data_IF_458162529085
#
_entry.id   IF_458162529085
#
_cell.length_a   1.000
_cell.length_b   1.000
_cell.length_c   1.000
_cell.angle_alpha   90.00
_cell.angle_beta   90.00
_cell.angle_gamma   90.00
#
_symmetry.space_group_name_H-M   'P 1'
#
loop_
_entity.id
_entity.type
_entity.pdbx_description
1 polymer ?
#
# COMPACT_ATOMS: atom_id res chain seq x y z
N UNK A 1 -13.49 37.42 1.29
CA UNK A 1 -12.65 36.14 0.34
C UNK A 1 -11.69 35.63 0.54
N UNK A 2 -10.39 37.16 1.21
CA UNK A 2 -9.68 36.88 1.04
C UNK A 2 -8.77 35.97 2.67
N UNK A 3 -9.80 36.15 3.75
CA UNK A 3 -9.39 35.23 5.03
C UNK A 3 -9.74 33.68 5.13
N UNK A 4 -10.49 33.45 3.59
CA UNK A 4 -10.86 32.35 3.49
C UNK A 4 -9.71 30.83 2.74
N UNK A 5 -9.38 31.97 1.93
CA UNK A 5 -8.16 31.65 1.48
C UNK A 5 -6.53 31.27 2.13
N UNK A 6 -6.30 32.00 2.89
CA UNK A 6 -5.50 31.66 3.85
C UNK A 6 -5.67 30.13 5.05
N UNK A 7 -6.76 30.33 5.18
CA UNK A 7 -7.22 29.05 6.23
C UNK A 7 -6.95 27.84 5.18
N UNK A 8 -7.23 28.04 4.19
CA UNK A 8 -7.01 26.71 3.50
C UNK A 8 -5.66 26.02 3.16
N UNK A 9 -4.73 26.87 3.15
CA UNK A 9 -2.91 27.10 2.93
C UNK A 9 -2.52 26.14 4.19
N UNK A 10 -2.86 26.79 5.32
CA UNK A 10 -2.20 25.94 6.87
C UNK A 10 -2.94 24.36 7.17
N UNK A 11 -4.25 24.09 6.00
CA UNK A 11 -4.86 23.19 6.14
C UNK A 11 -3.94 22.16 5.76
N UNK A 12 -3.37 22.52 4.55
CA UNK A 12 -2.64 21.00 3.71
C UNK A 12 -1.45 20.48 4.44
N UNK A 13 -0.94 21.11 5.13
CA UNK A 13 0.62 20.62 5.87
C UNK A 13 0.53 19.73 7.33
N UNK A 14 -0.37 19.37 7.35
CA UNK A 14 -0.24 18.54 8.50
C UNK A 14 -1.07 17.54 8.60
N UNK A 15 -1.85 16.88 7.25
CA UNK A 15 -2.30 15.48 7.19
C UNK A 15 -1.29 14.62 6.99
N UNK A 16 0.17 15.00 6.73
CA UNK A 16 0.87 13.87 6.28
C UNK A 16 1.47 13.45 7.81
N UNK A 17 1.30 13.75 8.81
CA UNK A 17 2.03 13.74 10.44
C UNK A 17 1.65 13.18 10.99
N UNK A 18 1.11 12.17 11.61
CA UNK A 18 0.38 10.97 12.26
C UNK A 18 0.00 11.65 13.11
N UNK A 19 -0.34 12.91 13.39
CA UNK A 19 -0.84 13.27 14.29
C UNK A 19 -2.41 14.01 13.51
N UNK A 20 -3.12 13.18 13.77
CA UNK A 20 -4.37 13.38 13.22
C UNK A 20 -5.38 13.89 14.81
N UNK A 21 -5.08 14.77 15.26
CA UNK A 21 -5.41 15.06 16.61
C UNK A 21 -5.83 16.51 17.04
N UNK A 22 -5.35 17.81 16.03
CA UNK A 22 -5.67 18.95 15.50
C UNK A 22 -6.44 19.65 14.67
N UNK A 23 -6.35 19.33 13.40
CA UNK A 23 -6.88 19.97 12.21
C UNK A 23 -8.32 19.35 11.58
N UNK A 24 -8.50 18.70 12.10
CA UNK A 24 -9.71 17.47 12.20
C UNK A 24 -11.41 18.02 11.93
N UNK A 25 -11.36 19.51 12.21
CA UNK A 25 -12.57 20.33 12.89
C UNK A 25 -13.02 20.22 11.12
N UNK A 26 -12.33 20.69 10.21
CA UNK A 26 -13.09 21.04 9.13
C UNK A 26 -13.16 20.05 8.09
N UNK A 27 -13.01 19.17 8.51
CA UNK A 27 -12.98 17.61 7.70
C UNK A 27 -14.04 16.95 8.44
N UNK A 28 -14.06 16.97 9.75
CA UNK A 28 -15.36 16.55 10.11
C UNK A 28 -16.53 17.08 9.78
N UNK A 29 -16.57 18.12 9.27
CA UNK A 29 -18.00 18.49 9.11
C UNK A 29 -18.61 18.09 7.79
N UNK A 30 -17.54 17.84 6.73
CA UNK A 30 -17.57 17.44 5.24
C UNK A 30 -18.02 15.67 5.19
N UNK A 31 -17.19 15.01 6.07
CA UNK A 31 -17.32 13.63 6.19
C UNK A 31 -18.48 12.79 7.01
N UNK A 32 -19.07 11.79 6.66
CA UNK A 32 -20.30 10.97 7.43
C UNK A 32 -19.91 10.96 8.58
N UNK A 33 -20.56 11.06 9.59
CA UNK A 33 -20.29 10.33 10.98
C UNK A 33 -19.26 9.36 11.51
N UNK A 34 -20.10 8.10 10.38
CA UNK A 34 -19.66 6.68 11.08
C UNK A 34 -18.16 6.99 10.75
N UNK A 35 -16.97 7.44 9.84
CA UNK A 35 -15.78 7.29 9.94
C UNK A 35 -14.86 8.12 10.84
N UNK A 36 -15.84 8.49 11.55
CA UNK A 36 -14.96 8.71 12.90
C UNK A 36 -15.09 7.62 13.72
N UNK A 37 -15.99 6.26 13.53
CA UNK A 37 -16.22 5.13 14.57
C UNK A 37 -14.45 4.06 13.91
N UNK A 38 -13.78 4.37 12.63
CA UNK A 38 -12.75 3.75 12.60
C UNK A 38 -11.39 4.47 12.21
N UNK A 39 -10.81 3.76 12.01
CA UNK A 39 -9.38 4.10 11.31
C UNK A 39 -8.93 3.87 9.97
N UNK A 40 -9.23 4.82 9.04
CA UNK A 40 -8.77 4.37 7.52
C UNK A 40 -7.56 4.37 6.81
N UNK A 41 -6.84 2.99 6.75
CA UNK A 41 -5.31 2.79 6.98
C UNK A 41 -4.79 2.89 5.32
N UNK A 42 -3.56 3.20 4.78
CA UNK A 42 -3.64 2.88 3.31
C UNK A 42 -4.20 4.05 2.39
N UNK A 43 -5.04 5.12 3.18
CA UNK A 43 -6.22 5.97 2.63
C UNK A 43 -5.69 7.69 2.71
N UNK A 44 -4.55 7.54 1.51
CA UNK A 44 -4.22 9.01 1.81
C UNK A 44 -5.20 10.39 1.33
N UNK A 45 -6.04 9.76 0.14
CA UNK A 45 -7.03 10.13 -0.30
C UNK A 45 -8.63 10.13 -0.26
N UNK A 46 -9.63 10.15 1.45
CA UNK A 46 -10.44 10.09 1.59
C UNK A 46 -11.58 11.13 1.20
N UNK A 47 -12.26 10.68 0.02
CA UNK A 47 -13.35 11.86 -0.75
C UNK A 47 -14.76 11.17 -0.44
N UNK A 48 -15.71 12.43 0.08
CA UNK A 48 -17.33 11.52 -0.14
C UNK A 48 -17.72 11.55 -1.27
N UNK A 49 -18.66 10.34 -1.84
CA UNK A 49 -19.17 10.30 -2.14
C UNK A 49 -20.33 11.16 -2.91
N UNK A 50 -20.59 11.02 -4.35
CA UNK A 50 -21.44 12.34 -5.13
C UNK A 50 -22.37 12.65 -3.95
N UNK A 51 -23.09 11.54 -3.35
CA UNK A 51 -24.66 11.97 -2.71
C UNK A 51 -24.33 11.83 -1.18
N UNK A 52 -23.10 12.57 -0.70
CA UNK A 52 -22.44 12.29 0.64
C UNK A 52 -22.82 11.30 1.39
N UNK A 53 -23.57 10.13 1.12
CA UNK A 53 -23.70 9.47 2.02
C UNK A 53 -22.31 8.38 2.09
N UNK A 54 -21.51 8.15 1.59
CA UNK A 54 -20.03 7.37 1.57
C UNK A 54 -18.97 8.09 1.66
N UNK A 55 -17.83 7.49 1.99
CA UNK A 55 -16.66 8.04 1.24
C UNK A 55 -15.83 6.41 0.48
N UNK A 56 -15.21 7.30 -0.77
CA UNK A 56 -14.20 7.01 -1.56
C UNK A 56 -12.73 6.99 -0.67
N UNK A 57 -12.25 5.39 -0.93
CA UNK A 57 -10.96 5.08 -0.49
C UNK A 57 -9.66 5.22 -1.03
N UNK A 58 -9.11 6.46 -1.82
CA UNK A 58 -7.87 6.68 -2.64
C UNK A 58 -6.88 6.42 -1.82
N UNK A 59 -5.62 5.82 -2.21
CA UNK A 59 -4.46 5.29 -1.74
C UNK A 59 -3.62 6.81 -1.35
N UNK A 60 -3.55 7.60 -2.47
CA UNK A 60 -3.17 8.98 -2.41
C UNK A 60 -4.28 10.62 -2.99
N UNK A 61 -3.65 11.46 -2.17
CA UNK A 61 -4.73 12.44 -2.31
C UNK A 61 -4.65 13.33 -3.63
N UNK A 62 -5.78 14.31 -3.63
CA UNK A 62 -6.23 14.59 -5.39
C UNK A 62 -4.85 15.66 -5.82
N UNK A 63 -4.03 16.03 -4.71
CA UNK A 63 -3.00 16.96 -5.54
C UNK A 63 -1.90 15.97 -6.01
N UNK A 64 -1.18 15.02 -5.40
CA UNK A 64 -0.39 14.25 -5.85
C UNK A 64 -1.01 13.54 -7.47
N UNK A 65 -2.78 12.83 -7.43
CA UNK A 65 -2.35 12.38 -7.96
C UNK A 65 -3.08 13.11 -9.32
N UNK A 66 -3.19 13.91 -9.57
CA UNK A 66 -3.45 15.13 -10.62
C UNK A 66 -2.23 15.32 -11.23
N UNK A 67 -1.04 14.84 -10.70
CA UNK A 67 0.07 15.48 -11.16
C UNK A 67 0.95 13.92 -11.91
N UNK A 68 0.41 13.22 -11.38
CA UNK A 68 0.73 11.52 -12.34
C UNK A 68 0.67 11.35 -13.63
N UNK A 69 1.78 10.77 -14.02
CA UNK A 69 1.87 10.92 -15.81
C UNK A 69 0.32 10.22 -15.77
N UNK A 70 -0.18 10.43 -17.26
CA UNK A 70 -1.29 10.08 -17.95
C UNK A 70 -0.86 8.97 -19.35
N UNK A 71 0.40 9.47 -19.78
CA UNK A 71 1.17 8.64 -20.92
C UNK A 71 2.40 8.32 -20.80
N UNK A 72 3.10 7.15 -21.36
CA UNK A 72 4.06 6.89 -21.65
C UNK A 72 5.01 7.68 -22.75
N UNK A 73 6.24 7.95 -22.92
CA UNK A 73 6.61 8.72 -23.71
C UNK A 73 6.59 8.21 -25.07
N UNK A 74 5.93 7.19 -25.19
CA UNK A 74 5.71 6.32 -26.85
C UNK A 74 4.26 6.92 -26.98
N UNK A 75 3.48 7.49 -26.24
CA UNK A 75 2.67 7.55 -26.31
C UNK A 75 0.98 7.32 -25.84
N UNK A 76 1.35 5.94 -25.25
CA UNK A 76 0.07 4.72 -24.73
C UNK A 76 -0.50 5.61 -23.21
N UNK A 77 -1.97 5.55 -23.48
CA UNK A 77 -2.35 6.19 -22.48
C UNK A 77 -2.53 4.92 -20.92
N UNK A 78 -1.66 6.05 -19.96
CA UNK A 78 -1.68 5.24 -18.89
C UNK A 78 -1.73 6.28 -17.42
N UNK A 79 -2.60 6.20 -16.99
CA UNK A 79 -3.21 6.68 -15.96
C UNK A 79 -2.54 6.26 -14.15
N UNK A 80 -1.90 6.85 -13.95
CA UNK A 80 -1.10 7.11 -12.69
C UNK A 80 -2.38 6.98 -11.36
N UNK A 81 -3.20 8.24 -11.98
CA UNK A 81 -4.26 8.61 -10.92
C UNK A 81 -5.09 7.22 -10.67
N UNK A 82 -5.54 6.90 -11.82
CA UNK A 82 -6.65 6.02 -11.38
C UNK A 82 -5.78 4.92 -10.72
N UNK A 83 -4.99 4.60 -11.16
CA UNK A 83 -4.30 4.11 -10.25
C UNK A 83 -4.19 3.80 -8.53
N UNK A 84 -3.96 5.01 -8.24
CA UNK A 84 -3.62 5.84 -7.02
C UNK A 84 -4.99 5.54 -6.48
N UNK A 85 -6.82 5.77 -6.90
CA UNK A 85 -7.96 5.52 -6.79
C UNK A 85 -8.18 3.77 -6.36
N UNK A 86 -7.41 2.87 -6.78
CA UNK A 86 -7.52 1.86 -6.62
C UNK A 86 -7.76 1.66 -5.30
N UNK A 87 -8.94 0.81 -4.75
CA UNK A 87 -8.41 0.27 -3.15
C UNK A 87 -7.51 -0.80 -2.81
N UNK A 88 -6.29 -1.29 -2.64
CA UNK A 88 -5.42 -2.79 -3.02
C UNK A 88 -4.79 -2.18 -1.65
N UNK A 89 -4.88 -2.70 -0.45
CA UNK A 89 -4.45 -3.20 0.49
C UNK A 89 -4.93 -1.50 1.52
N UNK A 90 -6.02 -0.94 0.94
CA UNK A 90 -6.72 0.39 2.29
C UNK A 90 -7.28 -0.60 2.96
N UNK A 91 -7.48 -0.72 4.59
CA UNK A 91 -7.79 -1.12 5.53
C UNK A 91 -8.76 -0.12 6.07
N UNK A 92 -10.15 -1.05 6.51
CA UNK A 92 -11.26 -0.12 7.57
C UNK A 92 -10.69 -0.79 8.70
N UNK A 93 -9.81 -0.49 9.95
CA UNK A 93 -9.67 -0.54 11.54
C UNK A 93 -10.21 -0.44 12.19
N UNK A 94 -10.84 -1.02 12.86
CA UNK A 94 -11.80 -0.59 14.49
C UNK A 94 -11.73 -1.65 15.58
N UNK A 95 -12.26 -1.52 16.91
CA UNK A 95 -12.67 -2.18 18.21
C UNK A 95 -13.97 -2.35 18.33
N UNK A 96 -14.06 -3.35 18.62
CA UNK A 96 -15.20 -3.38 19.84
C UNK A 96 -15.26 -2.50 21.66
N UNK A 97 -16.28 -2.20 21.36
CA UNK A 97 -16.76 -1.45 22.83
C UNK A 97 -17.00 -2.79 23.66
N UNK A 98 -16.55 -2.34 24.77
CA UNK A 98 -17.34 -3.64 25.74
C UNK A 98 -18.53 -3.95 25.76
N UNK A 99 -18.56 -5.05 25.81
CA UNK A 99 -19.80 -6.08 25.50
C UNK A 99 -20.54 -6.18 24.43
N UNK A 100 -19.78 -5.25 23.00
CA UNK A 100 -20.13 -5.34 21.64
C UNK A 100 -19.35 -6.88 21.00
N UNK A 101 -20.17 -7.20 20.23
CA UNK A 101 -20.01 -8.80 20.07
C UNK A 101 -19.74 -8.83 18.34
N UNK A 102 -18.90 -9.26 17.60
CA UNK A 102 -18.43 -9.13 16.01
C UNK A 102 -19.84 -9.28 15.29
N UNK A 103 -20.57 -10.53 15.37
CA UNK A 103 -22.03 -10.67 15.14
C UNK A 103 -22.83 -9.63 14.86
N UNK A 104 -22.45 -8.69 15.48
CA UNK A 104 -23.54 -7.26 15.24
C UNK A 104 -23.35 -6.22 14.52
N UNK A 105 -21.77 -6.39 14.05
CA UNK A 105 -21.08 -4.76 13.17
C UNK A 105 -21.57 -5.72 12.15
N UNK A 106 -21.56 -4.15 11.20
CA UNK A 106 -22.37 -4.61 10.04
C UNK A 106 -21.72 -3.42 9.08
N UNK A 107 -20.32 -4.01 8.24
CA UNK A 107 -19.95 -2.94 7.19
C UNK A 107 -20.58 -2.90 5.80
N UNK A 108 -20.77 -1.79 5.35
CA UNK A 108 -21.64 -1.50 4.31
C UNK A 108 -20.24 -0.97 3.09
N UNK A 109 -20.07 -2.00 2.47
CA UNK A 109 -18.87 -1.10 1.05
C UNK A 109 -19.50 -1.64 -0.32
N UNK A 110 -18.97 -0.75 -1.09
CA UNK A 110 -19.28 -1.15 -2.88
C UNK A 110 -18.20 -0.63 -3.22
N UNK A 111 -18.17 -2.02 -4.38
CA UNK A 111 -17.40 -1.69 -5.62
C UNK A 111 -17.72 -0.54 -6.84
N UNK A 112 -16.93 0.10 -7.70
CA UNK A 112 -17.09 1.15 -8.21
C UNK A 112 -17.35 0.48 -9.89
N UNK A 113 -16.30 -0.42 -10.08
CA UNK A 113 -16.17 -1.23 -11.43
C UNK A 113 -16.86 -2.70 -11.64
N UNK A 114 -16.55 -3.07 -10.69
CA UNK A 114 -16.49 -4.99 -10.75
C UNK A 114 -16.54 -5.57 -9.55
N UNK A 115 -17.35 -6.50 -9.12
CA UNK A 115 -17.23 -7.31 -7.80
C UNK A 115 -15.44 -7.48 -7.30
N UNK A 116 -15.45 -7.32 -6.08
CA UNK A 116 -13.85 -7.31 -5.32
C UNK A 116 -14.08 -8.19 -4.31
N UNK A 117 -13.10 -8.52 -3.09
CA UNK A 117 -12.82 -8.91 -2.19
C UNK A 117 -12.60 -8.45 -1.27
N UNK A 118 -12.62 -8.42 -0.23
CA UNK A 118 -12.33 -8.21 1.16
C UNK A 118 -12.03 -9.35 1.93
N UNK A 119 -10.61 -8.77 3.27
CA UNK A 119 -10.64 -10.22 4.07
C UNK A 119 -10.83 -9.55 5.52
N UNK A 120 -10.95 -10.01 6.26
CA UNK A 120 -10.79 -9.52 7.69
C UNK A 120 -10.11 -10.55 8.55
N UNK A 121 -9.45 -9.94 9.70
CA UNK A 121 -8.37 -10.31 10.72
C UNK A 121 -8.74 -9.64 11.76
N UNK A 122 -8.72 -10.58 12.71
CA UNK A 122 -9.00 -10.06 14.27
C UNK A 122 -7.10 -10.09 14.67
N UNK A 123 -6.60 -9.06 15.30
CA UNK A 123 -5.12 -8.70 15.64
C UNK A 123 -4.61 -9.15 14.11
N UNK A 124 -3.66 -10.10 13.70
CA UNK A 124 -3.02 -10.60 12.93
C UNK A 124 -3.73 -12.17 12.01
N UNK A 125 -4.75 -12.73 13.15
CA UNK A 125 -5.61 -14.00 12.47
C UNK A 125 -6.73 -13.70 11.35
N UNK A 126 -6.35 -14.22 9.94
CA UNK A 126 -7.73 -13.91 9.14
C UNK A 126 -8.94 -14.73 9.60
N UNK A 127 -9.54 -13.99 9.74
CA UNK A 127 -10.75 -14.70 10.28
C UNK A 127 -11.83 -14.83 8.59
N UNK A 128 -11.81 -14.32 7.91
CA UNK A 128 -12.66 -14.27 6.83
C UNK A 128 -12.57 -13.79 5.54
N UNK A 129 -13.22 -13.92 4.77
CA UNK A 129 -13.40 -13.15 3.59
C UNK A 129 -15.27 -12.96 3.00
N UNK A 130 -14.93 -11.78 2.27
CA UNK A 130 -16.12 -11.47 1.59
C UNK A 130 -16.49 -10.81 0.17
N UNK A 131 -17.20 -11.39 -0.79
CA UNK A 131 -17.42 -10.50 -1.67
C UNK A 131 -18.10 -9.12 -1.47
N UNK A 132 -17.44 -8.02 -2.39
CA UNK A 132 -18.07 -6.48 -1.95
C UNK A 132 -18.54 -6.31 -3.68
N UNK A 133 -20.19 -6.60 -3.68
CA UNK A 133 -20.80 -6.24 -4.87
C UNK A 133 -20.35 -5.11 -6.06
N UNK A 134 -20.05 -4.71 -7.02
CA UNK A 134 -20.68 -3.81 -7.76
C UNK A 134 -22.04 -2.98 -8.08
N UNK A 135 -21.97 -1.63 -7.59
CA UNK A 135 -23.32 -0.97 -7.55
C UNK A 135 -24.11 -1.24 -7.05
N UNK A 136 -24.34 -1.74 -5.76
CA UNK A 136 -25.18 -2.10 -4.69
C UNK A 136 -24.16 -2.41 -3.41
N UNK A 137 -24.68 -1.82 -1.81
CA UNK A 137 -24.10 -1.56 -0.83
C UNK A 137 -25.07 -2.20 0.26
N UNK A 138 -25.64 -2.70 -0.49
CA UNK A 138 -27.21 -3.02 1.23
C UNK A 138 -26.74 -4.33 1.51
N UNK A 139 -25.70 -5.16 0.95
CA UNK A 139 -25.74 -6.36 1.53
C UNK A 139 -24.11 -5.88 2.24
N UNK A 140 -24.59 -6.07 4.07
CA UNK A 140 -23.34 -5.99 5.09
C UNK A 140 -22.70 -7.10 5.04
N UNK A 141 -20.82 -6.41 5.45
CA UNK A 141 -20.35 -7.82 5.62
C UNK A 141 -20.18 -7.34 7.27
N UNK A 142 -20.07 -8.63 8.00
CA UNK A 142 -19.79 -9.36 9.23
C UNK A 142 -19.05 -9.79 9.41
N UNK A 143 -17.98 -9.04 10.22
CA UNK A 143 -16.58 -9.96 10.36
C UNK A 143 -16.69 -10.46 11.54
N UNK A 144 -17.14 -11.78 11.45
CA UNK A 144 -17.40 -12.65 12.17
C UNK A 144 -16.14 -13.19 12.55
N UNK A 145 -15.87 -13.93 13.95
CA UNK A 145 -14.69 -15.08 14.00
C UNK A 145 -15.45 -16.20 15.26
N UNK A 146 -14.87 -17.33 14.80
CA UNK A 146 -15.10 -18.43 15.71
C UNK A 146 -14.67 -18.16 17.20
N UNK A 147 -15.57 -18.69 17.99
CA UNK A 147 -15.20 -18.77 19.40
C UNK A 147 -14.00 -19.69 20.18
N UNK A 148 -13.07 -20.36 18.97
CA UNK A 148 -12.22 -21.03 19.10
C UNK A 148 -10.66 -19.72 19.08
N UNK A 149 -11.09 -19.30 18.01
CA UNK A 149 -10.14 -18.62 17.30
C UNK A 149 -9.98 -16.95 18.87
N UNK A 150 -11.03 -16.70 18.74
CA UNK A 150 -11.03 -15.61 20.04
C UNK A 150 -10.88 -16.09 21.49
N UNK A 151 -11.09 -17.76 22.05
CA UNK A 151 -10.49 -17.92 23.04
C UNK A 151 -8.70 -18.74 23.19
N UNK A 152 -8.34 -18.98 21.71
CA UNK A 152 -6.77 -19.06 21.39
C UNK A 152 -5.74 -17.68 21.78
N UNK A 153 -6.80 -16.45 21.11
CA UNK A 153 -6.03 -15.21 20.92
C UNK A 153 -6.60 -14.28 22.33
N UNK A 154 -7.13 -14.61 23.37
CA UNK A 154 -6.81 -14.38 25.07
C UNK A 154 -5.71 -15.09 25.67
N UNK A 155 -5.16 -16.21 25.35
CA UNK A 155 -4.46 -16.74 25.78
C UNK A 155 -2.89 -16.60 25.17
N UNK A 156 -2.88 -16.39 23.59
CA UNK A 156 -2.07 -16.34 23.26
C UNK A 156 -1.38 -14.99 22.25
N UNK A 157 -1.12 -13.73 22.74
CA UNK A 157 -0.93 -12.60 22.56
C UNK A 157 -0.21 -13.20 21.37
N UNK A 158 -0.65 -12.38 19.52
CA UNK A 158 -0.25 -12.95 18.74
C UNK A 158 -0.27 -11.23 17.59
N UNK A 159 1.11 -11.54 17.08
CA UNK A 159 0.90 -10.94 15.86
C UNK A 159 1.65 -9.41 16.25
N UNK A 160 1.68 -8.48 15.31
CA UNK A 160 1.98 -6.77 15.06
C UNK A 160 0.48 -6.28 15.87
N UNK A 161 -0.70 -6.72 15.88
CA UNK A 161 -2.07 -5.84 16.78
C UNK A 161 -2.24 -6.30 17.35
N UNK A 162 -2.54 -5.49 18.22
CA UNK A 162 -3.85 -5.94 19.56
C UNK A 162 -5.14 -6.84 18.92
N UNK A 163 -4.96 -7.95 19.69
CA UNK A 163 -5.80 -9.28 18.95
C UNK A 163 -7.56 -8.92 18.90
N UNK A 164 -7.85 -7.67 19.64
CA UNK A 164 -9.45 -7.01 19.56
C UNK A 164 -9.28 -6.00 17.79
N UNK A 165 -8.68 -5.55 17.67
CA UNK A 165 -8.43 -4.72 16.62
C UNK A 165 -8.96 -5.61 15.32
N UNK A 166 -10.23 -5.05 14.64
CA UNK A 166 -10.19 -5.64 13.38
C UNK A 166 -9.92 -4.91 11.88
N UNK A 167 -9.88 -5.52 11.53
CA UNK A 167 -8.97 -5.06 10.35
C UNK A 167 -9.55 -5.47 8.78
N UNK A 168 -10.28 -4.85 8.19
CA UNK A 168 -10.89 -5.13 6.53
C UNK A 168 -10.02 -4.82 5.88
N UNK A 169 -9.30 -5.64 5.12
CA UNK A 169 -8.18 -5.19 4.19
C UNK A 169 -8.77 -5.57 2.50
N UNK A 170 -8.73 -4.48 1.91
CA UNK A 170 -9.52 -4.25 0.06
C UNK A 170 -8.01 -4.89 -0.41
N UNK A 171 -9.13 -5.94 -1.45
CA UNK A 171 -8.06 -6.24 -2.80
C UNK A 171 -8.05 -5.54 -4.13
N UNK A 172 -8.90 -4.50 -3.72
CA UNK A 172 -8.96 -3.77 -4.97
C UNK A 172 -10.22 -3.87 -5.85
N UNK A 173 -11.13 -3.38 -6.89
CA UNK A 173 -10.74 -2.18 -7.16
C UNK A 173 -10.76 -1.02 -6.27
N UNK A 174 -11.48 0.40 -7.15
CA UNK A 174 -12.22 1.26 -6.64
C UNK A 174 -13.04 0.79 -5.30
N UNK A 175 -13.41 1.60 -3.98
CA UNK A 175 -14.03 0.56 -3.25
C UNK A 175 -14.49 1.98 -2.31
N UNK A 176 -15.82 2.06 -2.31
CA UNK A 176 -16.13 2.82 -1.27
C UNK A 176 -16.98 2.41 -0.06
N UNK A 177 -17.18 3.05 1.51
CA UNK A 177 -17.66 3.02 2.15
C UNK A 177 -18.49 3.74 3.01
N UNK A 178 -20.14 2.97 2.93
CA UNK A 178 -21.30 3.72 3.38
C UNK A 178 -21.72 3.54 4.86
N UNK A 179 -21.38 3.02 5.21
CA UNK A 179 -20.95 2.68 7.16
C UNK A 179 -20.77 1.53 7.72
N UNK A 180 -21.02 1.84 9.01
CA UNK A 180 -20.86 0.82 10.33
C UNK A 180 -21.61 0.58 11.05
N UNK A 181 -22.41 -0.36 11.39
CA UNK A 181 -23.20 -0.16 13.04
C UNK A 181 -22.82 -1.13 13.56
N UNK A 182 -22.44 -1.18 14.87
CA UNK A 182 -22.37 -1.73 15.67
C UNK A 182 -21.73 -0.57 16.89
N UNK A 183 -20.90 -0.78 18.05
CA UNK A 183 -20.31 -0.07 18.96
C UNK A 183 -19.08 -0.65 18.70
N UNK A 184 -18.49 0.18 17.96
CA UNK A 184 -16.83 0.39 17.65
C UNK A 184 -16.45 1.54 18.00
N UNK A 185 -15.23 1.60 17.56
CA UNK A 185 -14.01 2.42 18.10
C UNK A 185 -12.93 2.70 17.23
N UNK A 186 -12.18 3.99 16.53
CA UNK A 186 -11.03 3.40 16.09
C UNK A 186 -10.11 3.10 17.13
N UNK A 187 -8.90 2.37 16.65
CA UNK A 187 -7.84 1.61 17.64
C UNK A 187 -6.85 2.60 18.07
N UNK A 188 -6.94 2.87 19.04
CA UNK A 188 -5.20 3.30 19.84
C UNK A 188 -4.38 3.62 19.73
N UNK A 189 -3.19 4.39 19.45
CA UNK A 189 -2.02 3.81 19.43
C UNK A 189 -1.41 2.61 19.31
N UNK A 190 -1.45 2.40 21.13
CA UNK A 190 -0.78 0.87 21.56
C UNK A 190 -1.19 -0.10 21.46
N UNK A 191 -2.59 -0.07 20.68
CA UNK A 191 -3.09 -1.22 19.75
C UNK A 191 -2.80 -1.52 18.73
N UNK A 192 -2.15 -0.89 17.85
CA UNK A 192 -1.38 -0.92 16.48
C UNK A 192 0.10 -1.21 16.61
N UNK A 193 0.62 -0.61 17.91
CA UNK A 193 1.99 -1.42 18.25
C UNK A 193 3.49 -1.33 17.22
N UNK A 194 3.34 -1.80 15.94
CA UNK A 194 3.90 -2.48 15.04
C UNK A 194 4.87 -0.93 14.14
N UNK A 195 5.95 -1.41 13.81
CA UNK A 195 6.95 -0.28 12.90
C UNK A 195 6.23 -0.37 11.33
N UNK A 196 5.97 0.25 10.49
CA UNK A 196 5.49 0.63 9.49
C UNK A 196 6.34 0.59 8.11
N UNK A 197 6.35 -0.90 7.46
CA UNK A 197 6.83 -0.40 6.18
C UNK A 197 5.92 -0.17 4.95
N UNK A 198 6.88 0.84 4.46
CA UNK A 198 5.71 1.53 3.01
C UNK A 198 6.69 0.74 1.98
N UNK A 199 6.11 0.34 0.88
CA UNK A 199 6.29 -0.40 -0.62
C UNK A 199 5.63 0.28 -1.58
N UNK A 200 6.61 0.80 -2.28
CA UNK A 200 6.02 1.24 -3.98
C UNK A 200 6.72 0.17 -5.06
N UNK A 201 5.77 0.29 -6.21
CA UNK A 201 6.59 -0.43 -7.28
C UNK A 201 5.38 -0.30 -8.52
N UNK A 202 5.21 -1.64 -9.25
CA UNK A 202 5.07 -1.98 -9.80
C UNK A 202 3.46 -2.87 -9.76
N UNK A 203 2.66 -3.02 -10.57
CA UNK A 203 1.86 -4.40 -10.95
C UNK A 203 2.13 -5.22 -9.76
N UNK A 204 3.16 -5.49 -10.17
CA UNK A 204 3.89 -6.86 -8.60
C UNK A 204 3.74 -6.45 -7.36
N UNK A 205 3.94 -5.24 -7.05
CA UNK A 205 3.70 -4.70 -5.72
C UNK A 205 2.43 -4.47 -5.55
N UNK A 206 1.46 -3.97 -6.54
CA UNK A 206 0.34 -3.91 -6.44
C UNK A 206 -0.12 -5.42 -5.69
N UNK A 207 0.51 -5.98 -6.41
CA UNK A 207 -0.53 -7.76 -6.26
C UNK A 207 -1.30 -7.97 -7.31
N UNK A 208 -0.71 -7.68 -8.29
CA UNK A 208 -1.32 -8.88 -10.05
C UNK A 208 -1.34 -10.43 -9.51
N UNK A 209 -1.99 -10.84 -10.06
CA UNK A 209 -1.78 -12.57 -9.88
C UNK A 209 -1.59 -13.23 -8.49
N UNK A 210 -1.53 -12.09 -7.47
CA UNK A 210 -1.76 -13.12 -6.43
C UNK A 210 -3.42 -12.92 -5.97
N UNK A 211 -3.90 -14.21 -5.29
CA UNK A 211 -5.16 -14.65 -5.44
C UNK A 211 -5.40 -13.67 -3.96
N UNK A 212 -5.05 -13.47 -2.65
CA UNK A 212 -5.52 -12.71 -1.82
C UNK A 212 -4.52 -11.67 -1.73
N UNK A 213 -5.04 -10.40 -0.81
CA UNK A 213 -4.25 -9.04 -0.80
C UNK A 213 -3.07 -9.77 0.62
N UNK A 214 -2.95 -10.67 1.36
CA UNK A 214 -1.96 -10.96 1.96
C UNK A 214 -1.31 -11.78 1.63
N UNK A 215 -1.33 -12.27 0.11
CA UNK A 215 -0.36 -13.21 -0.42
C UNK A 215 0.54 -11.99 -1.81
N UNK A 216 0.27 -11.08 -1.59
CA UNK A 216 1.38 -10.48 -2.35
C UNK A 216 2.75 -10.16 -1.25
N UNK A 217 3.99 -10.20 -2.15
CA UNK A 217 5.29 -10.48 -1.62
C UNK A 217 5.54 -9.32 -0.76
N UNK A 218 4.61 -8.07 -0.46
CA UNK A 218 5.62 -7.36 0.32
C UNK A 218 4.42 -7.27 1.52
N UNK A 219 2.75 -7.82 1.34
CA UNK A 219 2.91 -7.78 2.93
C UNK A 219 3.44 -8.85 3.37
N UNK A 220 3.25 -9.98 2.96
CA UNK A 220 3.97 -11.16 3.14
C UNK A 220 5.57 -10.90 4.18
N UNK A 221 6.38 -10.15 3.08
CA UNK A 221 7.51 -9.48 3.86
C UNK A 221 7.24 -8.82 5.03
N UNK A 222 6.25 -7.83 5.09
CA UNK A 222 6.10 -6.70 6.42
C UNK A 222 5.69 -7.67 7.21
N UNK A 223 4.55 -9.05 7.16
CA UNK A 223 4.06 -9.19 8.59
C UNK A 223 5.28 -10.06 8.90
N UNK A 224 6.55 -10.99 8.07
CA UNK A 224 7.14 -11.93 8.38
C UNK A 224 8.24 -11.13 9.14
N UNK A 225 8.63 -9.94 8.88
CA UNK A 225 9.23 -8.64 9.44
C UNK A 225 8.51 -8.39 10.88
N UNK A 226 7.62 -8.47 11.33
CA UNK A 226 6.12 -7.76 12.55
C UNK A 226 6.40 -6.69 12.33
N UNK A 227 6.04 -5.64 10.81
CA UNK A 227 5.46 -4.37 10.56
C UNK A 227 4.69 -4.29 9.96
N UNK A 228 3.27 -3.42 10.89
CA UNK A 228 2.13 -2.74 9.59
C UNK A 228 2.80 -2.34 8.37
N UNK A 229 1.72 -2.29 7.32
CA UNK A 229 2.07 -2.40 6.06
C UNK A 229 1.36 -0.84 5.20
N UNK A 230 1.60 -0.44 4.15
CA UNK A 230 1.23 0.85 3.22
C UNK A 230 1.48 0.26 1.87
N UNK A 231 1.07 -0.10 1.22
CA UNK A 231 1.78 -0.36 -0.87
C UNK A 231 0.83 0.67 -1.27
N UNK A 232 2.02 1.13 -1.86
CA UNK A 232 1.49 2.35 -2.99
C UNK A 232 1.97 1.96 -4.23
N UNK A 233 1.84 0.36 -4.08
CA UNK A 233 2.12 0.00 -5.95
C UNK A 233 0.99 0.60 -7.47
N UNK A 234 1.84 0.86 -8.20
CA UNK A 234 0.81 1.20 -9.74
C UNK A 234 0.84 0.44 -10.90
N UNK A 235 0.23 -0.07 -10.83
CA UNK A 235 -0.44 -1.50 -11.87
C UNK A 235 -0.19 -0.48 -13.80
N UNK A 236 1.01 -0.30 -13.81
CA UNK A 236 1.69 -0.34 -15.66
C UNK A 236 2.08 1.18 -15.46
N UNK A 237 2.15 1.90 -14.52
CA UNK A 237 2.49 3.57 -13.85
C UNK A 237 3.51 3.83 -12.43
N UNK A 238 4.42 2.82 -12.43
CA UNK A 238 5.51 3.14 -11.36
C UNK A 238 6.59 3.96 -12.06
N UNK A 239 6.29 5.16 -11.89
CA UNK A 239 7.79 5.74 -13.27
C UNK A 239 8.27 7.24 -12.00
N UNK A 240 8.09 6.64 -11.13
CA UNK A 240 9.10 7.75 -9.84
C UNK A 240 8.84 9.07 -9.91
N UNK A 241 7.55 9.61 -10.46
CA UNK A 241 7.54 10.70 -10.77
C UNK A 241 7.83 11.59 -9.56
N UNK A 242 8.40 13.00 -9.96
CA UNK A 242 8.17 13.74 -8.08
C UNK A 242 7.56 14.07 -7.23
N UNK A 243 6.12 14.32 -7.58
CA UNK A 243 5.10 13.96 -7.12
C UNK A 243 5.03 13.12 -6.03
N UNK A 244 5.12 11.70 -6.65
CA UNK A 244 4.71 10.45 -6.33
C UNK A 244 6.41 10.71 -4.82
N UNK A 245 7.16 10.65 -5.23
CA UNK A 245 7.91 10.84 -4.58
C UNK A 245 7.91 11.65 -3.40
N UNK A 246 7.46 12.97 -3.60
CA UNK A 246 7.89 13.70 -2.79
C UNK A 246 6.55 13.52 -1.61
N UNK A 247 5.26 12.62 -1.84
CA UNK A 247 3.96 12.20 -1.31
C UNK A 247 4.67 11.49 -0.28
N UNK A 248 5.73 9.98 -1.12
CA UNK A 248 6.02 9.03 -0.18
C UNK A 248 7.26 9.51 0.84
N UNK A 249 7.98 10.60 0.76
CA UNK A 249 8.25 11.05 1.73
C UNK A 249 7.59 11.58 3.11
N UNK A 250 6.88 12.05 2.58
CA UNK A 250 6.22 12.78 3.29
C UNK A 250 5.28 11.84 4.57
N UNK A 251 4.74 10.94 3.98
CA UNK A 251 4.07 9.98 4.98
C UNK A 251 5.39 9.08 6.24
N UNK A 252 4.65 8.47 7.39
CA UNK A 252 5.63 8.15 7.77
C UNK A 252 5.98 6.65 8.13
N UNK A 253 6.91 5.97 7.91
CA UNK A 253 7.49 4.54 7.72
C UNK A 253 8.53 4.55 8.28
N UNK A 254 9.04 3.37 8.67
CA UNK A 254 10.45 2.88 8.91
C UNK A 254 11.33 1.85 8.63
N UNK A 255 10.56 1.46 7.54
CA UNK A 255 11.07 0.71 6.10
C UNK A 255 10.35 1.14 5.20
N UNK A 256 11.00 1.41 3.98
CA UNK A 256 11.11 1.73 2.29
C UNK A 256 11.56 0.81 2.16
N UNK A 257 10.63 -0.02 1.08
CA UNK A 257 10.96 -0.93 -0.06
C UNK A 257 10.19 -0.56 -1.72
N UNK A 258 11.42 -0.45 -2.23
CA UNK A 258 10.95 0.42 -3.83
C UNK A 258 11.25 -0.74 -4.45
N UNK A 259 10.54 -1.77 -5.41
CA UNK A 259 10.28 -2.43 -6.10
C UNK A 259 9.95 -1.49 -7.83
N UNK A 260 11.36 -1.21 -8.50
CA UNK A 260 11.73 -0.57 -9.28
C UNK A 260 11.82 -1.08 -10.65
N UNK A 261 11.41 -0.22 -11.63
CA UNK A 261 11.76 -0.07 -13.25
C UNK A 261 11.04 -1.05 -14.54
N UNK A 262 10.30 -2.19 -13.97
CA UNK A 262 9.72 -2.69 -15.46
C UNK A 262 8.70 -2.19 -16.08
N UNK A 263 7.75 -1.12 -15.49
CA UNK A 263 6.65 0.27 -16.09
C UNK A 263 7.62 1.25 -16.43
N UNK A 264 9.14 1.02 -16.55
CA UNK A 264 10.05 2.34 -17.04
C UNK A 264 10.74 1.92 -18.32
N UNK A 265 10.56 0.67 -18.56
CA UNK A 265 11.08 -0.01 -20.19
C UNK A 265 11.17 0.54 -20.94
N UNK A 266 10.17 1.57 -21.05
CA UNK A 266 9.79 2.42 -22.76
C UNK A 266 10.65 3.24 -22.41
N UNK A 267 10.54 4.14 -20.94
CA UNK A 267 11.43 5.38 -20.88
C UNK A 267 12.92 5.75 -21.34
N UNK A 268 13.30 6.50 -21.69
CA UNK A 268 14.64 6.67 -21.94
C UNK A 268 15.88 6.61 -20.57
N UNK A 269 17.13 5.72 -20.97
CA UNK A 269 17.84 5.45 -19.63
C UNK A 269 17.90 6.95 -18.74
N UNK A 270 18.17 7.88 -19.56
CA UNK A 270 18.36 9.42 -18.91
C UNK A 270 17.30 9.57 -17.79
N UNK A 271 16.17 9.66 -17.94
CA UNK A 271 14.89 9.81 -18.07
C UNK A 271 14.66 8.96 -16.20
N UNK A 272 14.57 7.72 -16.85
CA UNK A 272 14.97 6.75 -16.03
C UNK A 272 15.89 6.63 -14.56
N UNK A 273 16.88 7.13 -14.91
CA UNK A 273 18.33 7.65 -13.94
C UNK A 273 17.98 8.69 -13.41
N UNK A 274 17.39 9.96 -14.06
CA UNK A 274 16.43 10.64 -13.34
C UNK A 274 16.22 10.68 -11.99
N UNK A 275 14.62 10.51 -12.16
CA UNK A 275 13.58 10.09 -12.02
C UNK A 275 13.92 9.31 -10.80
N UNK A 276 14.85 8.17 -10.55
CA UNK A 276 15.26 7.03 -9.85
C UNK A 276 15.94 7.64 -8.76
N UNK A 277 16.92 8.85 -9.59
CA UNK A 277 17.65 9.34 -8.36
C UNK A 277 16.93 10.33 -7.53
N UNK A 278 15.85 10.90 -7.98
CA UNK A 278 14.85 12.32 -7.36
C UNK A 278 14.46 11.23 -6.46
N UNK A 279 14.05 9.88 -6.64
CA UNK A 279 13.05 9.32 -5.61
C UNK A 279 14.27 9.29 -4.26
N UNK A 280 15.03 8.50 -4.43
CA UNK A 280 15.86 7.62 -3.44
C UNK A 280 16.74 8.84 -3.32
N UNK A 281 17.35 10.33 -3.37
CA UNK A 281 17.71 11.21 -2.17
C UNK A 281 16.48 11.85 -2.02
N UNK A 282 15.25 11.95 -1.89
CA UNK A 282 14.24 12.61 -1.50
C UNK A 282 13.70 11.66 -0.04
N UNK A 283 13.66 10.38 -0.61
CA UNK A 283 12.80 9.58 0.65
C UNK A 283 14.46 9.24 1.66
N UNK A 284 15.69 9.38 1.10
CA UNK A 284 16.48 9.18 1.94
C UNK A 284 16.99 10.34 2.76
N UNK A 285 17.06 11.79 2.38
CA UNK A 285 17.04 12.78 3.11
C UNK A 285 15.56 12.91 4.29
N UNK A 286 14.56 12.28 3.90
CA UNK A 286 13.40 12.76 4.63
C UNK A 286 13.09 11.76 5.46
N UNK A 287 13.87 10.55 5.66
CA UNK A 287 13.95 9.49 6.67
C UNK A 287 15.44 8.71 6.73
N UNK A 288 16.11 9.73 7.28
CA UNK A 288 17.99 9.20 7.41
C UNK A 288 18.33 8.22 8.09
N UNK A 289 17.12 7.41 9.25
CA UNK A 289 17.24 6.52 10.25
C UNK A 289 16.74 4.98 9.44
N UNK A 290 15.66 5.44 8.62
CA UNK A 290 15.07 4.16 7.53
C UNK A 290 15.60 3.77 6.69
N UNK A 291 15.58 2.42 6.80
CA UNK A 291 16.27 1.59 5.84
C UNK A 291 15.12 1.49 4.51
N UNK A 292 16.05 2.02 3.22
CA UNK A 292 15.63 2.02 2.30
C UNK A 292 15.68 1.16 0.89
N UNK A 293 15.30 -0.20 0.94
CA UNK A 293 15.60 -1.20 0.23
C UNK A 293 15.29 -1.10 -1.60
N UNK A 294 15.88 -1.06 -2.25
CA UNK A 294 16.07 -0.91 -3.48
C UNK A 294 16.14 -2.02 -4.61
N UNK A 295 14.58 -2.81 -4.95
CA UNK A 295 15.10 -4.08 -5.95
C UNK A 295 14.91 -4.28 -7.27
N UNK A 296 15.82 -4.11 -7.95
CA UNK A 296 15.86 -4.14 -9.04
C UNK A 296 14.71 -4.97 -9.79
N UNK A 297 14.69 -5.48 -11.41
CA UNK A 297 13.66 -5.67 -12.18
C UNK A 297 13.85 -7.46 -11.74
N UNK A 298 12.53 -8.16 -11.30
CA UNK A 298 12.94 -9.76 -10.91
C UNK A 298 13.20 -9.78 -12.82
N UNK A 299 13.39 -11.36 -12.97
CA UNK A 299 12.98 -12.10 -14.15
C UNK A 299 11.80 -11.93 -14.51
N UNK A 300 11.62 -11.69 -16.22
CA UNK A 300 10.52 -11.78 -16.84
C UNK A 300 10.63 -12.45 -17.97
N UNK A 301 9.77 -13.08 -18.98
CA UNK A 301 10.00 -14.31 -20.00
C UNK A 301 10.45 -13.14 -21.07
N UNK A 302 9.47 -11.51 -21.33
CA UNK A 302 10.13 -10.65 -22.44
C UNK A 302 11.09 -10.23 -22.52
N UNK A 303 11.44 -9.84 -20.95
CA UNK A 303 12.78 -8.95 -20.39
C UNK A 303 14.32 -10.10 -20.81
N UNK A 304 14.15 -10.64 -20.66
CA UNK A 304 15.43 -11.59 -20.16
C UNK A 304 15.66 -13.27 -21.37
N UNK A 305 14.11 -13.28 -21.98
CA UNK A 305 14.38 -14.62 -22.89
C UNK A 305 14.99 -14.18 -24.37
N UNK A 306 14.01 -13.02 -24.80
CA UNK A 306 14.56 -12.53 -25.93
C UNK A 306 15.64 -11.92 -26.64
N UNK A 307 16.32 -12.34 -27.53
CA UNK A 307 17.90 -11.64 -27.68
C UNK A 307 17.83 -10.25 -28.08
N UNK A 308 16.37 -9.75 -28.61
CA UNK A 308 16.02 -8.54 -28.97
C UNK A 308 15.48 -7.47 -27.52
N UNK A 309 16.07 -7.64 -26.52
CA UNK A 309 15.21 -6.91 -25.31
C UNK A 309 15.58 -5.47 -25.88
N UNK A 310 14.05 -5.20 -26.10
CA UNK A 310 13.77 -3.75 -26.14
C UNK A 310 13.75 -2.84 -25.07
N UNK A 311 13.63 -3.47 -24.08
CA UNK A 311 13.17 -2.92 -22.39
C UNK A 311 14.59 -2.40 -22.13
N UNK A 312 15.28 -2.96 -22.67
CA UNK A 312 16.98 -2.59 -21.79
C UNK A 312 16.70 -3.12 -20.35
N UNK A 313 16.82 -4.31 -20.07
CA UNK A 313 16.25 -4.71 -18.59
C UNK A 313 17.77 -4.63 -17.87
N UNK A 314 18.91 -5.63 -18.34
CA UNK A 314 19.77 -5.45 -17.37
C UNK A 314 20.80 -4.06 -17.69
N UNK A 315 20.24 -3.05 -18.45
CA UNK A 315 21.20 -2.20 -18.08
C UNK A 315 19.84 -1.47 -17.11
N UNK A 316 19.04 -1.35 -17.00
CA UNK A 316 18.17 -0.78 -16.12
C UNK A 316 18.46 -1.49 -14.34
N UNK A 317 19.00 -3.19 -14.54
CA UNK A 317 19.23 -3.31 -13.07
C UNK A 317 20.70 -3.21 -12.67
N UNK A 318 21.54 -3.05 -14.08
CA UNK A 318 22.90 -1.90 -13.37
C UNK A 318 23.02 -0.58 -13.00
N UNK A 319 22.05 0.35 -14.17
CA UNK A 319 21.52 1.59 -13.47
C UNK A 319 21.09 1.52 -12.30
N UNK A 320 20.31 0.87 -11.76
CA UNK A 320 19.91 0.97 -10.55
C UNK A 320 20.39 0.59 -8.90
N UNK A 321 21.69 -0.37 -9.29
CA UNK A 321 22.66 -1.11 -8.83
C UNK A 321 23.99 0.53 -8.39
N UNK A 322 24.48 0.99 -10.12
CA UNK A 322 24.81 1.98 -9.68
C UNK A 322 24.37 3.17 -9.14
N UNK A 323 22.89 3.54 -9.14
CA UNK A 323 22.36 4.51 -8.70
C UNK A 323 22.22 4.65 -7.05
N UNK A 324 22.00 3.54 -6.54
CA UNK A 324 22.37 2.85 -4.96
C UNK A 324 24.07 3.48 -4.84
N UNK A 325 24.34 2.78 -5.66
CA UNK A 325 26.36 3.31 -5.38
C UNK A 325 26.76 4.16 -5.15
N UNK A 326 26.17 4.94 -5.80
CA UNK A 326 26.83 6.66 -5.71
C UNK A 326 25.52 7.36 -5.00
N UNK A 327 24.53 6.89 -4.53
CA UNK A 327 23.45 7.74 -3.39
C UNK A 327 24.22 8.63 -2.33
N UNK A 328 25.37 8.00 -2.05
CA UNK A 328 26.03 8.30 -0.82
C UNK A 328 25.32 8.13 0.63
N UNK A 329 23.53 7.36 0.14
CA UNK A 329 23.48 7.43 1.50
C UNK A 329 23.30 5.84 2.27
N UNK A 330 23.80 6.39 3.49
CA UNK A 330 24.19 5.01 4.50
C UNK A 330 22.82 3.89 4.92
N UNK A 331 22.09 4.54 4.60
CA UNK A 331 20.61 3.85 4.50
C UNK A 331 19.90 3.34 3.73
N UNK A 332 20.53 3.65 2.04
CA UNK A 332 20.27 3.20 1.03
C UNK A 332 20.63 1.68 0.44
N UNK A 333 19.93 0.88 0.50
CA UNK A 333 20.41 -0.44 0.03
C UNK A 333 19.95 -1.20 -1.80
N UNK A 334 20.88 -2.06 -2.11
CA UNK A 334 20.49 -2.25 -2.84
C UNK A 334 20.20 -4.32 -3.13
N UNK A 335 19.22 -4.66 -3.78
CA UNK A 335 18.75 -6.28 -3.49
C UNK A 335 18.90 -6.21 -5.09
N UNK A 336 19.28 -7.26 -6.11
CA UNK A 336 19.44 -7.69 -7.02
C UNK A 336 17.62 -8.85 -7.31
N UNK A 337 16.95 -8.44 -8.17
CA UNK A 337 15.46 -8.85 -8.30
C UNK A 337 15.52 -10.20 -8.88
N UNK A 338 16.80 -10.73 -9.70
CA UNK A 338 16.50 -12.04 -9.97
C UNK A 338 17.54 -12.97 -8.97
N UNK A 339 17.81 -12.62 -7.56
CA UNK A 339 17.90 -13.25 -6.33
C UNK A 339 16.56 -13.26 -5.97
N UNK A 340 15.83 -13.37 -5.79
CA UNK A 340 14.03 -13.39 -5.41
C UNK A 340 13.24 -13.93 -6.14
N UNK A 341 13.07 -14.25 -7.46
CA UNK A 341 12.43 -14.80 -7.86
C UNK A 341 12.76 -15.39 -9.27
N UNK A 342 12.42 -16.95 -9.41
CA UNK A 342 12.69 -17.71 -10.35
C UNK A 342 11.33 -17.37 -11.40
N UNK A 343 11.64 -17.91 -12.63
CA UNK A 343 10.87 -18.05 -14.16
C UNK A 343 9.81 -19.19 -13.34
N UNK A 344 10.11 -19.85 -12.87
CA UNK A 344 8.82 -20.90 -12.11
C UNK A 344 8.08 -20.22 -11.63
N UNK A 345 7.93 -19.22 -10.70
CA UNK A 345 7.06 -18.75 -10.12
C UNK A 345 6.65 -17.47 -10.57
N UNK A 346 6.33 -17.60 -12.07
CA UNK A 346 5.46 -16.36 -12.87
C UNK A 346 4.26 -17.14 -13.14
N UNK A 347 3.49 -16.47 -13.31
CA UNK A 347 2.04 -16.83 -14.38
C UNK A 347 2.14 -16.90 -15.36
N UNK A 348 1.10 -17.32 -16.65
CA UNK A 348 1.33 -17.47 -17.71
C UNK A 348 1.75 -16.52 -18.63
N UNK A 349 1.45 -15.68 -17.97
CA UNK A 349 1.84 -14.04 -19.01
C UNK A 349 3.33 -14.07 -18.63
N UNK A 350 4.12 -14.78 -18.14
CA UNK A 350 6.01 -14.36 -18.64
C UNK A 350 6.18 -13.23 -17.33
N UNK A 351 5.27 -12.22 -17.09
CA UNK A 351 5.31 -11.28 -15.84
C UNK A 351 5.06 -11.08 -14.54
N UNK A 352 4.12 -11.56 -14.57
CA UNK A 352 4.09 -11.65 -12.98
C UNK A 352 3.72 -12.71 -11.82
N UNK A 353 4.21 -12.79 -11.01
CA UNK A 353 4.54 -13.76 -9.88
C UNK A 353 3.05 -14.53 -9.99
N UNK A 354 3.10 -15.76 -9.93
CA UNK A 354 1.72 -16.47 -9.07
C UNK A 354 2.01 -16.24 -7.70
N UNK A 355 0.79 -16.67 -6.47
CA UNK A 355 0.77 -17.14 -5.35
C UNK A 355 2.43 -17.80 -5.01
N UNK A 356 3.01 -18.72 -5.55
CA UNK A 356 4.16 -19.01 -5.31
C UNK A 356 5.46 -18.58 -5.51
N UNK A 357 5.31 -17.69 -6.68
CA UNK A 357 6.32 -16.69 -6.59
C UNK A 357 6.09 -15.09 -5.79
N UNK A 358 5.12 -15.10 -5.33
CA UNK A 358 5.11 -14.04 -4.66
C UNK A 358 5.73 -14.51 -2.70
N UNK A 359 5.23 -15.98 -2.70
CA UNK A 359 5.97 -16.67 -1.72
C UNK A 359 7.77 -16.65 -1.69
N UNK A 360 8.34 -16.99 -2.67
CA UNK A 360 9.42 -17.41 -3.28
C UNK A 360 10.07 -15.85 -3.25
N UNK A 361 9.67 -14.82 -3.61
CA UNK A 361 10.30 -13.22 -3.34
C UNK A 361 10.19 -12.75 -1.70
N UNK A 362 8.77 -12.86 -0.90
CA UNK A 362 9.00 -12.64 0.39
C UNK A 362 9.71 -13.74 1.19
N UNK A 363 10.28 -15.00 0.66
CA UNK A 363 10.96 -15.28 1.49
C UNK A 363 12.61 -15.85 1.53
N UNK A 364 13.02 -14.83 0.33
CA UNK A 364 14.10 -14.58 -0.52
C UNK A 364 14.67 -13.23 0.28
N UNK A 365 13.51 -12.46 0.21
CA UNK A 365 13.64 -11.00 0.86
C UNK A 365 14.18 -10.41 2.36
N UNK A 366 13.27 -11.21 2.85
CA UNK A 366 12.88 -10.98 4.45
C UNK A 366 14.15 -11.37 5.10
N UNK A 367 14.78 -12.39 5.48
CA UNK A 367 16.18 -12.45 5.89
C UNK A 367 17.22 -11.80 4.70
N UNK A 368 17.23 -11.03 3.71
CA UNK A 368 18.20 -9.60 3.42
C UNK A 368 17.57 -8.04 4.18
N UNK A 369 16.29 -8.14 4.23
CA UNK A 369 16.15 -6.92 4.82
C UNK A 369 16.42 -7.15 6.69
N UNK A 370 16.21 -8.36 7.16
CA UNK A 370 16.00 -8.01 8.64
C UNK A 370 17.86 -8.23 8.80
N UNK A 371 18.97 -8.52 7.75
CA UNK A 371 20.17 -8.21 8.11
C UNK A 371 20.68 -6.81 7.89
N UNK A 372 20.22 -6.20 7.17
CA UNK A 372 19.96 -4.77 6.87
C UNK A 372 19.69 -3.86 7.81
N UNK A 373 18.56 -3.90 8.29
CA UNK A 373 18.27 -3.91 9.93
C UNK A 373 19.02 -3.89 11.13
N UNK A 374 19.86 -4.97 11.00
CA UNK A 374 20.60 -5.22 12.11
C UNK A 374 22.02 -4.69 12.05
N UNK A 375 22.45 -4.25 10.80
CA UNK A 375 23.62 -3.26 10.34
C UNK A 375 23.56 -2.06 10.87
N UNK A 376 22.14 -1.86 10.61
CA UNK A 376 21.55 0.28 10.62
C UNK A 376 21.81 0.26 12.42
N UNK A 377 21.49 -0.97 13.16
CA UNK A 377 20.93 -0.52 14.04
C UNK A 377 22.35 -0.75 15.42
#
# INVERSE_FOLDING_TARGET
>A
MAKLIFLIQSILTLICSGIIASETVSLKEILPEFVNKVQLWNCGGVVPTTDGKGVLLYRAPKEVRDQLDTKTPDGKVKDGAKQMRVAVHSEIRFVLNEGEKPENVKLYLQSSEKETSVFWYWGDILAGEAKVPAGDFNKPIIPHGNGLMFSMMEQYPCGRFANRVCRIVVKGPEVGFWGIEGDVRPPKPNELGAPVMLSYGTSISMGAYASRADLVWNALTARALGYDFINMGSSGTAYCEPAMSDYLASLKWDLCVLELSVNMGVFPIGQFKDRVNYMIDKLARSHPDAPIVCISLFPFGTGDLWANNKLGTQERRDALAAIVKASGHRNVHFVSGPDLLNFTGLSPDMLHPTDHGMIEIASNLTPKISEIIREIR
#
